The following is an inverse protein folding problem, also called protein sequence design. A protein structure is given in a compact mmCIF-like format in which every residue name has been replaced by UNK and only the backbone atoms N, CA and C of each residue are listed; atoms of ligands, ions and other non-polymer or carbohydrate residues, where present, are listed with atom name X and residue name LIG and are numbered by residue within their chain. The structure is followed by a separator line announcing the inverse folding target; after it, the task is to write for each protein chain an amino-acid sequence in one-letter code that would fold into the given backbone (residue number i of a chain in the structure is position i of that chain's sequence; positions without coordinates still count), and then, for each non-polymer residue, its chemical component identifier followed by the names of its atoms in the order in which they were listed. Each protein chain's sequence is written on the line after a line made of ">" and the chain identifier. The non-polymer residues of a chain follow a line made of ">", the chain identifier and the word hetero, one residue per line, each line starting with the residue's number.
data_IF_891417403945
#
_entry.id   IF_891417403945
#
_cell.length_a   1.000
_cell.length_b   1.000
_cell.length_c   1.000
_cell.angle_alpha   90.00
_cell.angle_beta   90.00
_cell.angle_gamma   90.00
#
_symmetry.space_group_name_H-M   'P 1'
#
loop_
_entity.id
_entity.type
_entity.pdbx_description
1 polymer ?
#
# COMPACT_ATOMS: atom_id res chain seq x y z
N UNK A 1 18.17 17.64 -0.53
CA UNK A 1 17.23 16.82 0.02
C UNK A 1 18.01 16.00 1.17
N UNK A 2 17.61 16.29 2.02
CA UNK A 2 17.62 15.44 3.29
C UNK A 2 17.22 13.71 2.28
N UNK A 3 18.56 13.12 2.46
CA UNK A 3 18.50 11.25 2.11
C UNK A 3 17.91 10.83 3.53
N UNK A 4 17.75 11.25 4.49
CA UNK A 4 17.26 10.73 5.91
C UNK A 4 16.05 10.65 5.81
N UNK A 5 15.00 11.62 5.02
CA UNK A 5 13.79 11.35 5.01
C UNK A 5 13.38 10.54 3.42
N UNK A 6 13.94 10.27 2.48
CA UNK A 6 14.06 9.56 1.14
C UNK A 6 14.48 8.21 1.43
N UNK A 7 13.83 7.31 1.81
CA UNK A 7 14.65 5.77 2.11
C UNK A 7 14.95 5.30 1.00
N UNK A 8 15.67 3.55 0.85
CA UNK A 8 15.56 3.01 -0.24
C UNK A 8 14.20 2.43 -0.40
N UNK A 9 13.83 2.25 -1.38
CA UNK A 9 12.41 1.34 -1.02
C UNK A 9 12.69 -0.31 -0.83
N UNK A 10 13.74 -0.86 -1.68
CA UNK A 10 14.22 -2.04 -0.94
C UNK A 10 15.62 -2.47 -0.89
N UNK A 11 16.19 -3.24 -0.20
CA UNK A 11 17.35 -3.77 0.00
C UNK A 11 18.36 -3.77 -1.05
N UNK A 12 17.39 -4.22 -2.21
CA UNK A 12 17.64 -4.93 -3.66
C UNK A 12 17.55 -3.54 -5.02
N UNK A 13 16.80 -2.66 -4.65
CA UNK A 13 17.03 -1.41 -5.80
C UNK A 13 17.72 -0.21 -5.00
N UNK A 14 18.20 0.67 -6.06
CA UNK A 14 18.79 1.93 -5.67
C UNK A 14 17.37 2.38 -5.48
N UNK A 15 16.50 2.63 -5.79
CA UNK A 15 15.23 3.69 -5.84
C UNK A 15 15.01 3.98 -4.65
N UNK A 16 14.89 5.50 -4.69
CA UNK A 16 14.71 6.10 -2.88
C UNK A 16 13.20 6.81 -3.10
N UNK A 17 12.71 6.52 -2.24
CA UNK A 17 11.01 7.06 -2.15
C UNK A 17 10.85 7.98 -0.64
N UNK A 18 9.78 8.64 -0.50
CA UNK A 18 9.13 9.51 0.72
C UNK A 18 8.35 8.07 1.45
N UNK A 19 8.26 8.35 2.44
CA UNK A 19 7.88 7.58 3.56
C UNK A 19 5.90 7.70 3.07
N UNK A 20 5.14 8.14 2.53
CA UNK A 20 4.00 8.20 1.57
C UNK A 20 4.35 8.00 0.62
N UNK A 21 2.83 7.90 0.00
CA UNK A 21 2.65 7.77 -1.77
C UNK A 21 1.44 8.69 -1.88
N UNK A 22 1.55 9.66 -2.72
CA UNK A 22 -0.19 9.79 -3.00
C UNK A 22 -0.85 8.37 -4.20
N UNK A 23 -2.06 7.90 -3.18
CA UNK A 23 -3.16 7.21 -4.01
C UNK A 23 -4.20 8.25 -5.05
N UNK A 24 -4.46 7.47 -6.00
CA UNK A 24 -5.20 8.51 -6.62
C UNK A 24 -6.53 7.84 -7.02
N UNK A 25 -6.94 6.49 -6.17
CA UNK A 25 -8.22 6.25 -5.91
C UNK A 25 -9.38 7.54 -5.91
N UNK A 26 -8.92 8.50 -5.23
CA UNK A 26 -10.17 9.82 -5.42
C UNK A 26 -10.30 10.56 -6.85
N UNK A 27 -9.61 10.04 -8.11
CA UNK A 27 -9.41 10.95 -9.07
C UNK A 27 -10.60 11.18 -10.06
N UNK A 28 -11.08 11.50 -10.28
CA UNK A 28 -12.52 11.51 -11.36
C UNK A 28 -13.03 10.31 -11.43
N UNK A 29 -13.51 10.01 -9.86
CA UNK A 29 -14.34 8.58 -9.40
C UNK A 29 -15.39 8.59 -10.60
N UNK A 30 -15.55 7.13 -11.42
CA UNK A 30 -16.03 6.95 -12.22
C UNK A 30 -16.25 5.59 -12.43
N UNK A 31 -17.52 4.71 -13.04
CA UNK A 31 -17.59 3.46 -13.25
C UNK A 31 -17.21 2.56 -12.32
N UNK A 32 -18.57 3.43 -11.34
CA UNK A 32 -18.83 2.87 -10.08
C UNK A 32 -18.13 3.04 -8.99
N UNK A 33 -16.95 3.64 -9.20
CA UNK A 33 -15.71 4.56 -7.79
C UNK A 33 -16.46 6.15 -7.64
N UNK A 34 -17.28 6.31 -7.41
CA UNK A 34 -17.42 7.49 -7.69
C UNK A 34 -17.85 7.75 -6.34
N UNK A 35 -18.21 6.72 -5.52
CA UNK A 35 -18.12 7.32 -4.21
C UNK A 35 -16.69 7.43 -3.34
N UNK A 36 -15.28 7.27 -4.06
CA UNK A 36 -14.41 6.97 -3.80
C UNK A 36 -14.00 8.67 -3.80
N UNK A 37 -14.33 9.50 -4.73
CA UNK A 37 -14.07 11.01 -4.89
C UNK A 37 -14.15 10.82 -6.29
N UNK A 38 -14.10 12.97 -6.78
CA UNK A 38 -14.35 12.90 -8.11
C UNK A 38 -13.43 14.28 -8.31
N UNK A 39 -11.73 13.94 -7.41
CA UNK A 39 -10.92 14.76 -7.70
C UNK A 39 -10.55 15.11 -9.37
N UNK A 40 -10.56 16.30 -9.69
CA UNK A 40 -10.56 16.63 -11.10
C UNK A 40 -8.49 16.73 -11.79
N UNK A 41 -8.37 17.07 -12.63
CA UNK A 41 -6.93 17.11 -12.98
C UNK A 41 -5.96 18.60 -12.09
N UNK A 42 -7.12 19.30 -11.92
CA UNK A 42 -6.60 21.19 -11.48
C UNK A 42 -6.55 20.26 -9.67
N UNK A 43 -7.34 19.83 -8.62
CA UNK A 43 -7.56 19.64 -7.81
C UNK A 43 -6.38 18.68 -7.59
N UNK A 44 -6.31 17.07 -8.12
CA UNK A 44 -5.07 16.16 -8.34
C UNK A 44 -3.63 17.22 -8.72
N UNK A 45 -3.49 18.31 -9.55
CA UNK A 45 -2.28 19.25 -9.20
C UNK A 45 -1.91 19.89 -8.29
N UNK A 46 -2.68 20.39 -7.39
CA UNK A 46 -2.59 20.81 -6.44
C UNK A 46 -2.42 20.03 -5.34
N UNK A 47 -2.38 18.87 -5.40
CA UNK A 47 -2.08 17.69 -3.75
C UNK A 47 -0.72 17.34 -4.40
N UNK A 48 -0.61 17.03 -5.75
CA UNK A 48 0.90 16.64 -6.22
C UNK A 48 2.12 18.17 -5.90
N UNK A 49 1.55 19.53 -6.07
CA UNK A 49 2.63 20.45 -5.66
C UNK A 49 3.12 20.70 -4.11
N UNK A 50 1.52 20.47 -3.87
CA UNK A 50 1.78 20.61 -2.23
C UNK A 50 2.76 19.37 -1.31
N UNK A 51 2.09 18.14 -2.16
CA UNK A 51 3.19 17.08 -1.87
C UNK A 51 4.59 17.04 -1.66
N UNK A 52 5.02 17.80 -3.19
CA UNK A 52 6.46 17.81 -3.55
C UNK A 52 6.96 18.80 -2.74
N UNK A 53 6.38 20.06 -2.27
CA UNK A 53 6.54 20.66 -1.39
C UNK A 53 7.24 19.99 0.28
N UNK A 54 6.28 18.96 0.56
CA UNK A 54 6.77 18.21 1.65
C UNK A 54 7.82 17.41 1.57
N UNK A 55 8.15 17.16 0.55
CA UNK A 55 8.84 16.10 -0.36
C UNK A 55 8.62 14.48 -0.46
N UNK A 56 7.22 14.42 -0.65
CA UNK A 56 6.60 13.80 -1.73
C UNK A 56 7.24 13.12 -2.89
N UNK A 57 7.88 12.45 -3.51
CA UNK A 57 8.11 12.00 -4.80
C UNK A 57 7.42 10.83 -5.29
N UNK A 58 6.45 10.01 -4.86
CA UNK A 58 5.80 8.68 -5.15
C UNK A 58 4.04 8.73 -5.28
N UNK A 59 3.65 8.62 -6.46
CA UNK A 59 1.95 8.91 -6.80
C UNK A 59 1.88 7.44 -7.34
N UNK A 60 0.63 6.65 -6.48
CA UNK A 60 0.00 5.58 -6.96
C UNK A 60 -1.13 5.40 -7.41
N UNK A 61 -1.20 4.69 -8.35
CA UNK A 61 -2.68 4.83 -9.36
C UNK A 61 -2.46 3.65 -10.01
N UNK A 62 -3.69 2.84 -10.53
CA UNK A 62 -4.12 1.64 -11.18
C UNK A 62 -4.66 2.16 -12.48
N UNK A 63 -4.91 1.17 -13.49
CA UNK A 63 -5.53 0.52 -14.62
C UNK A 63 -7.08 0.24 -14.11
N UNK A 64 -7.26 -0.35 -13.46
CA UNK A 64 -8.79 -0.38 -12.71
C UNK A 64 -9.57 0.95 -12.12
N UNK A 65 -8.49 1.91 -11.79
CA UNK A 65 -8.76 3.13 -10.52
C UNK A 65 -9.98 3.55 -11.84
N UNK A 66 -11.97 3.67 -11.68
CA UNK A 66 -12.24 3.92 -12.26
C UNK A 66 -12.34 3.75 -13.99
N UNK A 67 -11.54 2.34 -14.21
CA UNK A 67 -11.26 1.88 -15.32
C UNK A 67 -10.33 2.92 -16.35
N UNK A 68 -9.36 3.39 -15.86
CA UNK A 68 -8.22 4.05 -16.33
C UNK A 68 -8.82 5.60 -16.24
N UNK A 69 -9.59 6.13 -15.87
CA UNK A 69 -9.84 7.26 -16.19
C UNK A 69 -8.83 8.44 -14.59
N UNK A 70 -8.68 8.39 -13.83
CA UNK A 70 -7.50 8.06 -12.59
C UNK A 70 -6.10 8.05 -13.30
N UNK A 71 -5.70 7.18 -14.10
CA UNK A 71 -3.99 7.31 -15.19
C UNK A 71 -4.93 8.79 -15.75
N UNK A 72 -5.54 8.80 -16.44
CA UNK A 72 -5.57 10.44 -17.62
C UNK A 72 -5.99 11.76 -16.56
N UNK A 73 -6.72 11.12 -15.66
CA UNK A 73 -6.29 12.65 -14.75
C UNK A 73 -5.25 13.13 -14.19
N UNK A 74 -4.39 11.59 -13.62
CA UNK A 74 -3.15 11.77 -12.71
C UNK A 74 -1.91 12.14 -14.53
N UNK A 75 -2.06 11.98 -15.77
CA UNK A 75 -1.20 12.60 -16.49
C UNK A 75 -1.28 14.10 -16.83
N UNK A 76 -3.07 14.11 -17.02
CA UNK A 76 -3.11 15.83 -16.71
C UNK A 76 -2.60 16.52 -15.74
N UNK A 77 -2.90 16.42 -14.26
CA UNK A 77 -2.44 16.61 -13.08
C UNK A 77 -0.97 16.79 -13.12
N UNK A 78 -0.15 15.95 -13.64
CA UNK A 78 1.47 15.58 -14.08
C UNK A 78 1.72 17.15 -14.72
N UNK A 79 1.38 17.83 -16.02
CA UNK A 79 1.39 18.50 -16.90
C UNK A 79 0.84 19.74 -16.14
N UNK A 80 0.23 20.27 -15.66
CA UNK A 80 -0.60 21.36 -14.87
C UNK A 80 0.65 21.63 -13.62
N UNK A 81 1.12 20.46 -12.90
CA UNK A 81 1.97 20.15 -11.52
C UNK A 81 2.97 21.46 -11.42
N UNK A 82 3.58 22.03 -11.07
CA UNK A 82 4.94 22.89 -11.25
C UNK A 82 6.05 21.81 -10.84
N UNK A 83 5.74 20.24 -10.24
CA UNK A 83 6.83 19.40 -10.17
C UNK A 83 6.68 18.46 -10.78
N UNK A 84 5.52 17.99 -11.88
CA UNK A 84 5.14 16.66 -12.62
C UNK A 84 6.28 16.05 -12.97
N UNK A 85 7.24 16.01 -13.33
CA UNK A 85 8.40 15.60 -13.79
C UNK A 85 9.44 14.87 -13.16
N UNK A 86 9.03 15.60 -11.35
CA UNK A 86 10.00 14.72 -10.51
C UNK A 86 9.07 14.12 -9.77
N UNK A 87 7.81 13.70 -10.33
CA UNK A 87 7.37 12.74 -9.40
C UNK A 87 7.67 11.40 -9.66
N UNK A 88 7.70 10.08 -9.19
CA UNK A 88 7.77 8.67 -9.78
C UNK A 88 6.43 8.42 -9.47
N UNK A 89 6.43 7.78 -10.52
CA UNK A 89 4.81 7.03 -10.98
C UNK A 89 4.67 5.49 -10.91
N UNK A 90 3.85 4.74 -10.48
CA UNK A 90 3.57 3.87 -9.81
C UNK A 90 1.95 3.39 -10.53
N UNK A 91 2.00 2.28 -11.31
CA UNK A 91 0.47 1.62 -11.75
C UNK A 91 0.54 0.61 -11.83
N UNK A 92 -0.27 -0.46 -11.93
CA UNK A 92 -0.88 -1.78 -11.66
C UNK A 92 -1.68 -2.41 -12.73
N UNK A 93 -1.61 -3.58 -13.33
CA UNK A 93 -2.40 -4.59 -13.84
C UNK A 93 -2.62 -5.57 -13.43
N UNK A 94 -3.82 -6.90 -14.01
CA UNK A 94 -3.48 -7.78 -13.80
C UNK A 94 -5.55 -8.13 -13.79
N UNK A 95 -5.99 -6.66 -13.03
CA UNK A 95 -7.26 -7.07 -12.21
C UNK A 95 -8.13 -6.74 -13.80
N UNK A 96 -9.61 -7.33 -14.05
CA UNK A 96 -10.31 -7.38 -15.46
C UNK A 96 -10.79 -5.70 -15.27
N UNK A 97 -10.55 -5.35 -16.37
CA UNK A 97 -10.67 -4.21 -16.92
C UNK A 97 -11.96 -3.71 -18.49
N UNK A 98 -12.25 -4.96 -18.74
CA UNK A 98 -12.97 -5.45 -20.28
C UNK A 98 -13.98 -6.72 -19.62
N UNK A 99 -15.19 -6.67 -20.68
CA UNK A 99 -15.72 -8.02 -20.19
C UNK A 99 -14.92 -9.38 -21.47
N UNK A 100 -13.95 -8.79 -21.97
CA UNK A 100 -13.15 -10.04 -23.01
C UNK A 100 -12.72 -10.72 -21.71
N UNK A 101 -12.12 -12.35 -22.73
CA UNK A 101 -11.22 -13.38 -21.97
C UNK A 101 -10.17 -13.47 -21.74
N UNK A 102 -9.89 -12.00 -22.12
CA UNK A 102 -8.04 -11.65 -22.18
C UNK A 102 -7.75 -10.02 -21.30
N UNK A 103 -9.17 -9.57 -20.93
CA UNK A 103 -9.20 -8.36 -20.55
C UNK A 103 -8.87 -8.12 -18.50
N UNK A 104 -7.85 -9.28 -18.58
CA UNK A 104 -7.84 -9.70 -17.05
C UNK A 104 -6.54 -10.39 -17.24
N UNK A 105 -5.98 -10.69 -16.00
CA UNK A 105 -4.80 -11.91 -15.96
C UNK A 105 -3.49 -11.19 -15.92
N UNK A 106 -2.71 -12.16 -15.16
CA UNK A 106 -1.58 -11.67 -15.54
C UNK A 106 -0.12 -12.69 -17.23
N UNK A 107 -1.03 -12.57 -17.97
CA UNK A 107 -0.66 -13.47 -19.16
C UNK A 107 0.31 -12.21 -19.93
N UNK A 108 0.86 -12.75 -21.00
CA UNK A 108 1.61 -11.87 -21.52
C UNK A 108 1.05 -11.22 -22.67
N UNK A 109 0.35 -11.43 -22.78
CA UNK A 109 -0.96 -10.73 -23.68
C UNK A 109 -1.11 -9.54 -23.01
N UNK A 110 -1.97 -10.04 -21.59
CA UNK A 110 -2.47 -8.71 -20.82
C UNK A 110 -1.65 -7.69 -20.07
N UNK A 111 -0.22 -8.02 -19.93
CA UNK A 111 0.11 -7.23 -19.39
C UNK A 111 0.79 -6.48 -20.24
N UNK A 112 0.99 -6.74 -21.54
CA UNK A 112 2.01 -5.83 -22.40
C UNK A 112 0.80 -5.12 -23.18
N UNK A 113 -0.54 -4.96 -23.22
CA UNK A 113 -1.50 -4.49 -23.64
C UNK A 113 -1.68 -3.70 -22.73
N UNK A 114 -1.76 -3.71 -21.34
CA UNK A 114 -2.24 -2.71 -19.72
C UNK A 114 -0.90 -1.88 -19.64
N UNK A 115 0.66 -2.28 -20.03
CA UNK A 115 1.51 -1.33 -20.01
C UNK A 115 1.09 0.16 -21.23
N UNK A 116 1.36 -0.51 -22.14
CA UNK A 116 1.16 0.58 -23.19
C UNK A 116 -0.32 1.44 -23.19
N UNK A 117 -1.15 0.89 -22.48
CA UNK A 117 -2.58 1.78 -22.22
C UNK A 117 -2.31 2.60 -21.22
N UNK A 118 -1.21 1.84 -20.07
CA UNK A 118 -0.90 3.23 -19.07
C UNK A 118 -0.56 4.33 -19.51
N UNK A 119 0.57 3.81 -20.30
CA UNK A 119 1.58 4.77 -20.65
C UNK A 119 1.09 5.63 -21.48
N UNK A 120 -0.41 5.52 -22.52
CA UNK A 120 -0.69 6.59 -23.07
C UNK A 120 -1.42 7.38 -22.49
N UNK A 121 -2.40 6.90 -21.23
CA UNK A 121 -2.91 8.08 -19.85
C UNK A 121 -2.68 8.47 -19.43
N UNK A 122 -0.89 7.84 -18.89
CA UNK A 122 -0.69 8.89 -18.23
C UNK A 122 0.53 9.85 -18.70
N UNK A 123 0.61 9.87 -20.26
CA UNK A 123 1.53 10.36 -20.87
C UNK A 123 2.82 10.57 -20.38
N UNK A 124 3.75 9.24 -20.29
CA UNK A 124 5.01 8.88 -20.08
C UNK A 124 5.75 8.22 -20.77
N UNK A 125 6.98 7.77 -21.44
CA UNK A 125 7.21 6.90 -22.08
C UNK A 125 7.92 5.76 -21.07
N UNK A 126 7.91 6.12 -19.75
CA UNK A 126 7.86 5.01 -19.16
C UNK A 126 7.34 4.98 -17.85
N UNK A 127 7.31 3.79 -17.35
CA UNK A 127 6.60 3.58 -15.27
C UNK A 127 7.74 3.20 -14.92
N UNK A 128 7.57 4.03 -13.53
CA UNK A 128 8.74 4.19 -12.69
C UNK A 128 8.97 2.68 -11.47
N UNK A 129 7.34 2.01 -11.63
CA UNK A 129 7.38 0.93 -10.90
C UNK A 129 6.43 0.20 -10.95
N UNK A 130 6.15 -1.06 -11.43
CA UNK A 130 4.49 -1.26 -12.16
C UNK A 130 4.23 -2.59 -11.07
N UNK A 131 3.35 -2.57 -10.47
CA UNK A 131 3.06 -4.02 -9.53
C UNK A 131 2.25 -4.68 -10.68
N UNK A 132 2.46 -6.12 -10.27
CA UNK A 132 1.69 -7.31 -10.71
C UNK A 132 -0.04 -6.96 -9.26
N UNK A 133 -0.87 -6.86 -9.75
CA UNK A 133 -2.15 -6.31 -9.06
C UNK A 133 -2.49 -6.95 -8.20
N UNK A 134 -2.04 -8.79 -8.52
CA UNK A 134 -3.15 -9.76 -7.89
C UNK A 134 -2.30 -10.83 -8.28
N UNK A 135 -1.86 -12.10 -7.74
CA UNK A 135 -1.26 -13.51 -7.70
C UNK A 135 -2.60 -13.52 -8.45
N UNK A 136 -2.08 -14.36 -9.85
CA UNK A 136 -2.78 -14.77 -10.81
C UNK A 136 -2.22 -16.73 -10.98
N UNK A 137 -3.54 -17.45 -10.48
CA UNK A 137 -3.31 -19.06 -10.69
C UNK A 137 -3.17 -19.63 -11.79
N UNK A 138 -3.89 -18.97 -12.81
CA UNK A 138 -3.84 -19.48 -14.37
C UNK A 138 -2.45 -19.40 -15.04
N UNK A 139 -2.25 -18.40 -15.22
CA UNK A 139 -1.06 -18.05 -16.09
C UNK A 139 0.35 -18.60 -15.55
N UNK A 140 0.96 -19.63 -16.20
CA UNK A 140 2.42 -20.01 -15.59
C UNK A 140 3.08 -19.07 -15.11
N UNK A 141 3.76 -18.97 -14.25
CA UNK A 141 4.71 -18.17 -13.40
C UNK A 141 5.51 -17.75 -14.63
N UNK A 142 6.49 -18.83 -14.99
CA UNK A 142 7.33 -18.44 -16.00
C UNK A 142 6.61 -17.48 -17.18
N UNK A 143 5.78 -18.01 -17.70
CA UNK A 143 5.26 -16.51 -18.22
C UNK A 143 5.42 -15.25 -18.08
N UNK A 144 4.46 -14.95 -17.28
CA UNK A 144 4.41 -13.56 -15.89
C UNK A 144 5.69 -12.73 -16.06
N UNK A 145 6.61 -13.88 -15.30
CA UNK A 145 7.92 -13.18 -14.48
C UNK A 145 8.86 -13.06 -16.22
N UNK A 146 8.80 -13.53 -17.06
CA UNK A 146 9.32 -13.57 -18.48
C UNK A 146 8.87 -12.47 -19.05
N UNK A 147 7.61 -11.81 -18.99
CA UNK A 147 7.25 -10.78 -19.48
C UNK A 147 7.44 -9.63 -18.45
N UNK A 148 7.60 -9.80 -17.27
CA UNK A 148 8.16 -8.42 -16.57
C UNK A 148 9.46 -8.23 -16.55
N UNK A 149 9.97 -9.26 -17.02
CA UNK A 149 12.38 -9.06 -17.42
C UNK A 149 12.26 -8.63 -18.65
N UNK A 150 11.24 -8.60 -19.64
CA UNK A 150 11.50 -7.86 -20.95
C UNK A 150 10.75 -6.68 -20.59
N UNK A 151 9.34 -6.36 -20.16
CA UNK A 151 9.05 -4.97 -19.95
C UNK A 151 10.28 -4.43 -19.10
N UNK A 152 10.97 -5.03 -18.17
CA UNK A 152 12.12 -4.04 -17.31
C UNK A 152 12.78 -3.58 -18.50
N UNK A 153 13.53 -4.60 -19.26
CA UNK A 153 14.87 -4.64 -20.00
C UNK A 153 13.87 -3.68 -21.30
N UNK A 154 12.98 -3.63 -21.80
CA UNK A 154 12.44 -2.76 -22.79
C UNK A 154 13.13 -1.34 -22.32
N UNK A 155 12.81 -0.83 -21.20
CA UNK A 155 12.92 0.07 -20.39
C UNK A 155 11.18 1.10 -20.43
N UNK A 156 10.20 0.15 -20.74
CA UNK A 156 9.01 0.63 -20.18
C UNK A 156 8.53 0.72 -19.13
N UNK A 157 9.16 -0.25 -18.18
CA UNK A 157 8.95 0.23 -16.59
C UNK A 157 10.17 0.11 -15.98
N UNK A 158 10.73 0.69 -15.17
CA UNK A 158 11.97 0.92 -14.25
C UNK A 158 12.34 -0.53 -13.28
N UNK A 159 10.98 -0.55 -12.54
CA UNK A 159 11.12 -1.54 -11.60
C UNK A 159 9.64 -2.17 -11.33
N UNK A 160 9.75 -3.17 -10.82
CA UNK A 160 8.49 -3.92 -10.63
C UNK A 160 8.03 -4.51 -9.43
N UNK A 161 7.22 -4.58 -8.56
CA UNK A 161 6.98 -5.44 -7.60
C UNK A 161 5.75 -6.20 -7.75
N UNK A 162 5.28 -6.68 -7.00
CA UNK A 162 3.99 -7.86 -6.79
C UNK A 162 2.66 -7.05 -5.31
N UNK A 163 1.31 -7.07 -5.83
CA UNK A 163 0.34 -6.93 -4.74
C UNK A 163 -0.44 -7.93 -4.45
N UNK A 164 -0.56 -8.07 -3.22
CA UNK A 164 -1.51 -8.94 -2.78
C UNK A 164 -1.12 -10.76 -2.75
N UNK A 165 0.34 -10.85 -2.65
CA UNK A 165 0.72 -12.22 -2.71
C UNK A 165 1.03 -12.77 -1.44
N UNK A 166 0.53 -13.55 -1.06
CA UNK A 166 0.80 -14.37 0.01
C UNK A 166 2.51 -14.79 0.41
N UNK A 167 2.99 -15.07 1.61
CA UNK A 167 4.67 -15.55 1.87
C UNK A 167 5.12 -16.17 0.42
N UNK A 168 4.45 -17.67 0.63
CA UNK A 168 4.66 -18.72 -0.58
C UNK A 168 4.79 -18.07 -2.08
N UNK A 169 4.19 -17.34 -2.32
CA UNK A 169 3.78 -16.98 -3.98
C UNK A 169 4.96 -16.45 -3.99
N UNK A 170 5.32 -15.19 -3.05
CA UNK A 170 6.40 -14.34 -2.98
C UNK A 170 7.82 -14.86 -3.20
N UNK A 171 7.79 -15.95 -2.60
CA UNK A 171 9.24 -17.08 -2.20
C UNK A 171 9.01 -18.04 -3.66
N UNK A 172 8.03 -17.91 -4.82
CA UNK A 172 7.49 -18.87 -5.53
C UNK A 172 8.05 -17.94 -6.81
N UNK A 173 7.50 -16.98 -6.96
CA UNK A 173 8.30 -15.91 -7.87
C UNK A 173 9.80 -15.93 -7.80
N UNK A 174 10.04 -15.15 -6.74
CA UNK A 174 11.49 -15.18 -6.56
C UNK A 174 12.51 -16.06 -7.08
N UNK A 175 12.25 -17.74 -6.66
CA UNK A 175 12.76 -18.86 -6.78
C UNK A 175 12.84 -19.31 -8.64
N UNK A 176 11.61 -18.46 -8.77
CA UNK A 176 11.27 -18.38 -10.81
C UNK A 176 12.49 -17.48 -11.25
N UNK A 177 12.15 -16.39 -10.53
CA UNK A 177 13.07 -15.41 -11.31
C UNK A 177 14.47 -15.71 -11.24
N UNK A 178 14.95 -16.44 -9.95
CA UNK A 178 16.41 -17.00 -9.68
C UNK A 178 16.91 -17.86 -10.69
N UNK A 179 16.20 -18.86 -10.90
CA UNK A 179 16.35 -20.07 -11.37
C UNK A 179 16.63 -19.45 -13.01
N UNK A 180 15.59 -18.31 -13.59
CA UNK A 180 16.10 -18.52 -14.99
C UNK A 180 16.74 -16.99 -15.23
N UNK A 181 17.49 -16.33 -14.45
CA UNK A 181 18.12 -15.47 -14.25
C UNK A 181 17.24 -13.87 -14.87
N UNK A 182 15.73 -14.18 -14.23
CA UNK A 182 14.61 -13.19 -14.91
C UNK A 182 15.44 -11.76 -13.49
N UNK A 183 14.89 -10.71 -13.72
CA UNK A 183 14.84 -9.55 -12.58
C UNK A 183 13.66 -9.67 -11.70
N UNK A 184 14.25 -9.88 -10.34
CA UNK A 184 13.20 -10.22 -9.36
C UNK A 184 12.32 -8.97 -8.91
N UNK A 185 11.23 -8.87 -8.52
CA UNK A 185 10.21 -7.96 -7.90
C UNK A 185 11.14 -7.37 -6.53
N UNK A 186 11.13 -5.68 -6.37
CA UNK A 186 11.73 -5.53 -5.36
C UNK A 186 11.16 -5.08 -4.21
N UNK A 187 9.20 -4.92 -4.74
CA UNK A 187 8.35 -4.41 -3.50
C UNK A 187 7.01 -5.38 -3.53
N UNK A 188 6.71 -5.45 -2.49
CA UNK A 188 5.15 -6.09 -2.11
C UNK A 188 4.26 -4.38 -2.15
N UNK A 189 3.09 -4.68 -2.44
CA UNK A 189 1.73 -4.06 -1.74
C UNK A 189 1.07 -4.81 -0.95
N UNK A 190 0.56 -4.38 -0.04
CA UNK A 190 -0.08 -5.09 1.17
C UNK A 190 -1.43 -4.44 1.86
N UNK A 191 -2.22 -4.80 2.38
CA UNK A 191 -3.27 -4.35 3.18
C UNK A 191 -2.67 -4.62 4.24
N UNK A 192 -2.45 -3.33 5.01
CA UNK A 192 -1.77 -3.21 6.81
C UNK A 192 -2.43 -2.09 6.88
N UNK A 193 -2.62 -2.46 8.62
CA UNK A 193 -3.96 -1.47 9.13
C UNK A 193 -3.38 -1.57 10.59
N UNK A 194 -3.35 -0.70 11.68
CA UNK A 194 -4.02 -1.21 13.29
C UNK A 194 -4.95 -1.82 13.40
N UNK A 195 -5.74 -1.93 12.53
CA UNK A 195 -7.19 -3.18 12.55
C UNK A 195 -6.93 -4.51 11.77
N UNK A 196 -5.82 -4.10 10.61
CA UNK A 196 -5.64 -5.59 10.35
C UNK A 196 -4.21 -5.74 9.80
N UNK A 197 -3.76 -6.53 10.50
CA UNK A 197 -2.80 -7.34 11.11
C UNK A 197 -1.60 -8.20 10.45
N UNK A 198 -2.86 -8.78 9.63
CA UNK A 198 -2.78 -10.42 9.32
C UNK A 198 -1.65 -10.64 8.14
N UNK A 199 -0.90 -9.40 7.40
CA UNK A 199 0.94 -9.48 7.19
C UNK A 199 1.48 -9.11 7.58
N UNK A 200 1.63 -8.96 9.25
CA UNK A 200 2.25 -9.72 10.19
C UNK A 200 2.86 -11.19 10.15
N UNK A 201 2.21 -12.34 9.59
CA UNK A 201 1.98 -13.54 10.06
C UNK A 201 3.45 -13.85 8.64
N UNK A 202 3.24 -14.03 7.37
CA UNK A 202 3.82 -14.29 6.56
C UNK A 202 4.74 -12.99 5.32
N UNK A 203 3.27 -11.88 5.05
CA UNK A 203 3.87 -11.15 3.81
C UNK A 203 5.30 -10.18 4.64
N UNK A 204 4.94 -9.90 5.36
CA UNK A 204 6.15 -8.74 5.91
C UNK A 204 7.39 -9.01 6.37
N UNK A 205 7.51 -11.14 7.22
CA UNK A 205 8.55 -12.05 7.31
C UNK A 205 9.24 -12.03 5.92
N UNK A 206 8.70 -12.65 5.22
CA UNK A 206 9.19 -13.07 3.62
C UNK A 206 9.40 -12.21 2.72
N UNK A 207 9.28 -11.00 2.63
CA UNK A 207 9.85 -10.02 2.05
C UNK A 207 11.07 -9.39 2.90
N UNK A 208 11.07 -9.28 4.04
CA UNK A 208 11.92 -8.41 4.80
C UNK A 208 13.30 -9.51 4.76
N UNK A 209 13.05 -10.82 4.76
CA UNK A 209 14.02 -11.94 4.44
C UNK A 209 14.62 -11.84 3.39
N UNK A 210 14.19 -11.51 2.29
CA UNK A 210 14.14 -11.28 1.10
C UNK A 210 14.95 -9.77 0.01
N UNK A 211 14.79 -9.17 1.49
CA UNK A 211 15.82 -7.56 0.93
C UNK A 211 14.36 -6.93 -0.41
N UNK A 212 12.52 -7.25 0.24
CA UNK A 212 11.98 -6.86 -1.00
C UNK A 212 11.20 -5.84 0.38
N UNK A 213 10.68 -4.56 -0.67
CA UNK A 213 10.37 -3.36 -0.05
C UNK A 213 8.65 -3.83 0.94
N UNK A 214 8.21 -3.03 1.39
CA UNK A 214 6.81 -2.92 1.57
C UNK A 214 6.05 -2.16 1.77
N UNK A 215 4.93 -1.77 0.93
CA UNK A 215 4.27 -0.49 0.63
C UNK A 215 2.99 -1.30 1.29
N UNK A 216 2.40 -0.51 2.52
CA UNK A 216 0.92 -0.52 2.70
C UNK A 216 -0.05 0.51 2.31
N UNK A 217 -0.92 -0.29 1.84
CA UNK A 217 -2.36 0.15 0.51
C UNK A 217 -3.45 0.42 2.40
N UNK A 218 -4.49 0.95 2.06
CA UNK A 218 -5.78 1.39 2.92
C UNK A 218 -5.21 1.45 4.08
N UNK A 219 -4.16 2.49 4.98
CA UNK A 219 -3.37 2.52 6.36
C UNK A 219 -4.52 3.05 7.04
N UNK A 220 -5.73 3.62 6.62
CA UNK A 220 -6.69 4.04 7.16
C UNK A 220 -7.81 3.38 7.10
N UNK A 221 -8.05 2.25 6.91
CA UNK A 221 -9.11 1.25 6.48
C UNK A 221 -10.10 1.96 5.84
N UNK A 222 -9.77 2.12 4.65
CA UNK A 222 -10.61 3.25 4.14
C UNK A 222 -11.26 4.57 4.41
N UNK A 223 -11.40 4.94 5.74
CA UNK A 223 -11.98 6.04 6.72
C UNK A 223 -12.22 5.62 8.06
N UNK A 224 -11.99 4.20 8.38
CA UNK A 224 -12.68 3.83 9.45
C UNK A 224 -11.82 4.34 10.88
N UNK A 225 -10.56 4.13 10.42
CA UNK A 225 -9.38 5.19 11.56
C UNK A 225 -9.67 6.59 11.23
N UNK A 226 -10.67 7.04 11.35
CA UNK A 226 -10.31 8.75 11.32
C UNK A 226 -11.06 8.87 12.42
N UNK A 227 -11.80 8.31 13.43
CA UNK A 227 -12.56 8.52 14.60
C UNK A 227 -13.48 8.60 14.35
N UNK A 228 -14.16 8.51 13.28
CA UNK A 228 -15.82 9.02 12.64
C UNK A 228 -16.51 7.97 13.39
N UNK A 229 -15.70 6.58 12.99
CA UNK A 229 -16.53 5.17 13.34
C UNK A 229 -16.27 4.84 14.86
N UNK A 230 -16.98 4.95 15.90
CA UNK A 230 -17.48 4.50 17.46
C UNK A 230 -18.17 3.93 17.73
N UNK A 231 -18.37 3.07 18.65
CA UNK A 231 -18.77 2.67 19.73
C UNK A 231 -20.25 3.11 20.23
N UNK A 232 -21.22 2.51 19.24
CA UNK A 232 -22.76 2.85 20.21
C UNK A 232 -22.97 4.29 19.26
N UNK A 233 -22.27 4.68 18.14
CA UNK A 233 -22.31 6.27 17.19
C UNK A 233 -22.51 5.80 15.81
N UNK A 234 -23.24 6.66 15.07
CA UNK A 234 -23.48 6.53 13.56
C UNK A 234 -22.37 7.78 12.88
N UNK A 235 -21.71 7.61 12.37
CA UNK A 235 -20.98 8.39 11.46
C UNK A 235 -21.73 9.62 11.18
N UNK A 236 -21.50 10.90 11.44
CA UNK A 236 -22.07 11.80 10.75
C UNK A 236 -21.62 12.54 9.66
N UNK A 237 -22.60 12.46 8.77
CA UNK A 237 -22.37 12.84 7.09
C UNK A 237 -21.64 11.60 6.35
N UNK A 238 -21.54 11.63 4.77
CA UNK A 238 -20.79 11.12 3.81
C UNK A 238 -19.59 10.39 4.10
N UNK A 239 -19.63 9.19 4.16
CA UNK A 239 -18.46 8.28 4.06
C UNK A 239 -18.10 7.55 2.66
N UNK A 240 -16.62 6.86 2.91
CA UNK A 240 -16.58 5.82 1.62
C UNK A 240 -17.62 5.02 2.07
N UNK A 241 -17.76 4.50 3.21
CA UNK A 241 -18.46 3.04 3.59
C UNK A 241 -20.36 3.48 3.42
N UNK A 242 -20.44 4.48 4.05
CA UNK A 242 -22.11 4.77 3.97
C UNK A 242 -22.60 5.62 2.27
N UNK A 243 -21.08 6.22 1.73
CA UNK A 243 -21.58 6.61 0.41
C UNK A 243 -21.50 5.30 -0.75
N UNK A 244 -20.74 4.18 -0.30
CA UNK A 244 -20.49 2.89 -1.22
C UNK A 244 -21.84 1.59 -0.87
N UNK A 245 -21.47 0.56 -1.13
CA UNK A 245 -21.97 -0.67 -0.93
C UNK A 245 -21.87 -1.57 0.59
N UNK A 246 -20.66 -1.12 0.68
CA UNK A 246 -19.59 -1.43 2.21
C UNK A 246 -19.62 -2.63 2.08
N UNK A 247 -19.11 -3.03 0.70
CA UNK A 247 -18.48 -4.36 0.27
C UNK A 247 -16.72 -4.46 0.11
N UNK A 248 -16.68 -3.10 0.20
CA UNK A 248 -14.90 -2.61 -0.41
C UNK A 248 -14.10 -3.46 0.95
N UNK A 249 -14.97 -3.29 2.05
CA UNK A 249 -14.31 -3.23 3.38
C UNK A 249 -14.52 -4.94 4.14
N UNK A 250 -13.58 -5.80 4.55
CA UNK A 250 -14.32 -6.99 4.93
C UNK A 250 -13.38 -6.49 6.49
N UNK A 251 -14.46 -5.90 7.51
CA UNK A 251 -13.58 -6.09 9.23
C UNK A 251 -14.64 -7.13 9.40
N UNK A 252 -13.39 -7.93 10.12
CA UNK A 252 -13.59 -9.06 10.66
C UNK A 252 -14.25 -9.19 11.93
N UNK A 253 -14.05 -8.22 12.96
CA UNK A 253 -14.64 -7.92 13.86
C UNK A 253 -14.71 -6.43 14.44
N UNK A 254 -15.88 -6.17 14.43
CA UNK A 254 -16.13 -4.75 14.24
C UNK A 254 -15.70 -4.09 16.52
N UNK A 255 -15.51 -5.14 16.90
CA UNK A 255 -15.47 -4.95 18.50
C UNK A 255 -13.94 -4.46 18.68
N UNK A 256 -13.07 -5.43 18.30
CA UNK A 256 -11.60 -5.24 18.25
C UNK A 256 -11.44 -3.87 17.32
N UNK A 257 -12.44 -3.37 16.20
CA UNK A 257 -12.09 -1.66 15.62
C UNK A 257 -12.44 -0.92 16.11
N UNK A 258 -13.57 -0.84 17.29
CA UNK A 258 -13.62 0.36 18.23
C UNK A 258 -12.65 0.26 19.08
N UNK A 259 -12.03 -1.21 19.64
CA UNK A 259 -10.98 -0.45 20.09
C UNK A 259 -9.72 0.01 20.08
N UNK A 260 -9.90 -0.93 19.00
CA UNK A 260 -8.49 0.23 18.25
C UNK A 260 -8.54 1.64 17.98
N UNK A 261 -9.91 2.03 17.28
CA UNK A 261 -10.24 3.83 17.33
C UNK A 261 -10.33 4.57 18.97
N UNK A 262 -10.47 3.82 19.57
CA UNK A 262 -10.31 3.72 21.17
C UNK A 262 -8.84 4.68 21.26
N UNK A 263 -8.25 3.76 21.35
CA UNK A 263 -6.50 3.44 21.73
C UNK A 263 -6.05 4.18 20.81
N UNK A 264 -6.20 4.69 19.15
CA UNK A 264 -5.60 5.96 18.55
C UNK A 264 -5.79 7.05 18.80
N UNK A 265 -7.27 6.88 19.31
CA UNK A 265 -7.95 8.52 20.00
C UNK A 265 -6.88 8.92 21.36
N UNK A 266 -7.43 8.07 22.24
CA UNK A 266 -6.28 8.12 23.37
C UNK A 266 -4.73 8.95 22.98
N UNK A 267 -3.60 8.14 21.93
CA UNK A 267 -3.11 8.53 21.63
C UNK A 267 -2.83 10.06 20.87
N UNK A 268 -3.79 10.14 20.22
CA UNK A 268 -3.49 10.75 19.37
C UNK A 268 -3.82 12.27 20.15
N UNK A 269 -4.71 11.83 21.26
CA UNK A 269 -5.44 13.12 22.34
C UNK A 269 -3.90 13.67 22.85
N UNK A 270 -3.04 12.31 23.70
CA UNK A 270 -1.69 12.57 24.72
C UNK A 270 -0.87 13.31 23.86
N UNK A 271 -0.84 13.25 22.48
CA UNK A 271 0.52 13.86 21.09
C UNK A 271 -0.01 14.90 20.53
N UNK A 272 -1.55 16.02 21.34
CA UNK A 272 -1.62 16.98 19.95
C UNK A 272 -2.20 16.43 18.73
N UNK A 273 -2.31 15.18 18.33
CA UNK A 273 -1.83 14.84 16.85
C UNK A 273 -3.55 14.08 16.24
N UNK A 274 -3.91 14.19 14.85
CA UNK A 274 -5.15 13.66 14.87
C UNK A 274 -4.51 11.81 14.79
N UNK A 275 -6.27 11.09 14.54
CA UNK A 275 -5.78 9.59 14.63
C UNK A 275 -5.37 8.86 13.10
N UNK A 276 -6.03 9.93 11.75
CA UNK A 276 -4.78 9.58 10.64
C UNK A 276 -3.31 10.12 11.05
N UNK A 277 -2.54 10.91 11.92
CA UNK A 277 -1.53 10.98 11.70
C UNK A 277 -0.86 9.95 12.44
N UNK A 278 -1.47 9.65 13.53
CA UNK A 278 -0.94 8.51 14.70
C UNK A 278 -1.05 7.23 13.74
N UNK A 279 -2.18 6.98 13.30
CA UNK A 279 -2.11 5.29 12.13
C UNK A 279 -1.13 5.50 10.90
N UNK A 280 -0.46 6.62 10.28
CA UNK A 280 0.40 6.47 9.67
C UNK A 280 1.38 6.69 10.02
N UNK A 281 2.02 7.07 11.38
CA UNK A 281 3.35 7.29 12.12
C UNK A 281 3.36 6.07 12.52
N UNK A 282 2.59 5.42 13.71
CA UNK A 282 2.55 3.96 13.44
C UNK A 282 2.86 2.64 12.73
N UNK A 283 2.27 2.73 11.67
CA UNK A 283 2.75 2.14 10.32
C UNK A 283 4.17 2.41 9.62
N UNK A 284 4.82 3.49 9.72
CA UNK A 284 5.95 3.80 8.94
C UNK A 284 6.68 3.17 9.78
N UNK A 285 6.70 3.31 11.03
CA UNK A 285 7.52 2.80 12.45
C UNK A 285 7.96 1.41 12.58
N UNK A 286 6.84 0.67 11.70
CA UNK A 286 7.06 -0.82 11.79
C UNK A 286 8.40 -1.25 11.47
N UNK A 287 8.62 -2.57 11.35
CA UNK A 287 9.55 -3.01 10.93
C UNK A 287 9.03 -3.57 9.40
N UNK A 288 9.81 -3.69 8.69
CA UNK A 288 9.89 -3.68 7.02
C UNK A 288 8.38 -3.01 6.26
N UNK A 289 8.05 -1.66 6.91
CA UNK A 289 7.39 -1.36 6.04
C UNK A 289 8.29 0.21 5.32
N UNK A 290 8.25 0.64 3.94
CA UNK A 290 9.10 0.91 3.84
C UNK A 290 8.35 2.40 3.08
N UNK A 291 6.55 2.11 2.76
CA UNK A 291 6.03 3.26 1.99
C UNK A 291 4.56 3.39 2.68
N UNK A 292 4.03 4.05 2.49
CA UNK A 292 2.26 4.04 2.93
C UNK A 292 1.91 4.72 1.71
N UNK A 293 0.71 3.95 0.67
CA UNK A 293 -0.31 4.34 0.01
C UNK A 293 -1.52 5.22 0.69
N UNK A 294 -1.63 6.74 0.60
CA UNK A 294 -2.57 6.83 1.13
C UNK A 294 -2.97 7.97 0.28
N UNK A 295 -4.33 8.43 0.36
CA UNK A 295 -5.37 9.40 -0.55
C UNK A 295 -5.91 10.18 -0.05
N UNK A 296 -6.27 11.43 0.02
CA UNK A 296 -6.77 12.65 0.36
C UNK A 296 -8.33 12.90 -0.59
N UNK A 297 -8.94 13.35 -0.45
CA UNK A 297 -9.74 14.05 -1.23
C UNK A 297 -10.02 15.58 -1.39
N UNK A 298 -9.28 16.30 -0.76
CA UNK A 298 -9.57 17.62 0.20
C UNK A 298 -8.02 18.01 -0.01
N UNK A 299 -7.44 19.62 0.14
CA UNK A 299 -5.61 19.92 0.91
C UNK A 299 -6.47 19.77 1.99
N UNK A 300 -7.14 19.96 2.32
CA UNK A 300 -6.92 19.94 4.10
C UNK A 300 -6.83 18.44 4.25
N UNK A 301 -7.42 17.48 4.11
CA UNK A 301 -7.03 16.41 4.12
C UNK A 301 -5.39 15.74 4.11
N UNK A 302 -5.08 16.33 2.89
CA UNK A 302 -3.94 15.91 2.48
C UNK A 302 -2.86 16.76 3.91
N UNK A 303 -2.81 18.05 4.09
CA UNK A 303 -2.72 18.95 5.11
C UNK A 303 -2.25 17.95 6.05
N UNK A 304 -3.11 17.46 6.67
CA UNK A 304 -3.24 16.38 8.20
C UNK A 304 -2.61 15.14 7.75
N UNK A 305 -2.72 14.49 6.61
CA UNK A 305 -1.82 13.26 6.65
C UNK A 305 -0.25 13.59 6.57
N UNK A 306 0.40 14.97 5.85
CA UNK A 306 1.13 15.12 5.68
C UNK A 306 1.81 15.59 7.30
N UNK A 307 0.98 16.32 8.31
CA UNK A 307 1.49 15.55 9.58
C UNK A 307 2.14 14.97 9.67
N UNK A 308 1.86 13.65 9.80
CA UNK A 308 1.90 12.63 10.32
C UNK A 308 3.93 12.43 9.57
N UNK A 309 4.02 13.10 9.08
CA UNK A 309 5.61 13.03 8.63
C UNK A 309 6.82 13.76 9.95
N UNK A 310 6.32 14.29 10.83
CA UNK A 310 6.82 14.54 12.29
C UNK A 310 6.81 14.13 13.11
N UNK A 311 5.75 12.84 13.27
CA UNK A 311 5.25 12.71 14.44
C UNK A 311 5.61 10.81 14.99
N UNK A 312 6.47 11.14 15.84
CA UNK A 312 7.20 10.24 16.33
C UNK A 312 6.96 9.43 18.06
N UNK A 313 6.64 8.11 17.80
CA UNK A 313 5.63 7.39 18.37
C UNK A 313 6.71 6.79 19.82
N UNK A 314 6.10 7.15 21.15
CA UNK A 314 7.28 6.29 21.77
C UNK A 314 6.56 5.17 22.51
N UNK A 315 7.37 3.74 23.49
CA UNK A 315 7.06 2.65 23.54
C UNK A 315 5.99 2.07 24.33
N UNK A 316 5.23 3.55 24.59
CA UNK A 316 4.03 3.19 25.46
C UNK A 316 2.32 3.45 24.30
N UNK A 317 3.04 4.62 23.28
CA UNK A 317 2.27 4.49 22.37
C UNK A 317 2.20 3.68 21.09
N UNK A 318 2.88 3.00 20.95
CA UNK A 318 3.17 1.43 20.15
C UNK A 318 2.60 0.68 21.29
N UNK A 319 2.80 0.55 22.47
CA UNK A 319 2.32 -0.96 23.17
C UNK A 319 0.71 -0.66 23.34
N UNK A 320 -0.06 0.76 23.47
CA UNK A 320 -1.62 0.76 23.63
C UNK A 320 -2.11 0.84 22.08
N UNK A 321 -1.61 1.07 20.90
CA UNK A 321 -1.69 0.12 19.71
C UNK A 321 -2.15 -0.67 19.29
N UNK A 322 -0.76 -1.50 19.81
CA UNK A 322 -0.96 -2.70 19.59
C UNK A 322 -1.55 -3.68 20.69
N UNK A 323 -2.03 -3.41 22.13
CA UNK A 323 -2.74 -3.89 22.89
C UNK A 323 -4.19 -4.08 22.58
N UNK A 324 -4.73 -2.99 21.79
CA UNK A 324 -5.86 -2.88 21.39
C UNK A 324 -6.40 -4.24 19.52
N UNK A 325 -5.17 -3.95 18.83
CA UNK A 325 -5.33 -4.93 17.60
C UNK A 325 -4.43 -5.84 17.87
N UNK A 326 -4.14 -6.72 18.77
CA UNK A 326 -3.00 -7.67 18.57
C UNK A 326 -4.18 -8.81 17.75
N UNK A 327 -3.15 -9.82 16.51
CA UNK A 327 -4.04 -10.77 16.18
C UNK A 327 -4.17 -11.95 17.12
N UNK A 328 -5.38 -12.76 17.17
CA UNK A 328 -5.39 -13.92 17.42
C UNK A 328 -4.42 -14.69 16.79
N UNK A 329 -3.16 -15.45 17.25
CA UNK A 329 -2.35 -16.44 16.92
C UNK A 329 -2.65 -17.47 15.93
N UNK A 330 -2.57 -17.64 15.06
CA UNK A 330 -2.94 -18.77 13.79
C UNK A 330 -1.89 -19.75 14.13
N UNK A 331 -1.74 -21.21 13.89
CA UNK A 331 -1.26 -22.46 13.42
C UNK A 331 -0.62 -21.85 11.93
N UNK A 332 0.78 -21.99 11.79
CA UNK A 332 1.20 -22.74 12.35
C UNK A 332 2.46 -21.92 13.61
N UNK A 333 2.46 -20.87 13.52
CA UNK A 333 2.67 -19.50 14.52
C UNK A 333 3.11 -19.78 16.07
N UNK A 334 1.95 -20.02 16.67
CA UNK A 334 1.38 -20.20 17.76
C UNK A 334 2.12 -21.52 18.39
N UNK A 335 2.34 -22.46 17.98
CA UNK A 335 3.12 -23.97 17.89
C UNK A 335 4.80 -23.52 17.84
N UNK A 336 5.31 -22.87 16.86
CA UNK A 336 6.22 -22.46 16.61
C UNK A 336 7.03 -21.21 17.84
N UNK A 337 6.02 -20.13 18.15
CA UNK A 337 6.39 -19.24 19.54
C UNK A 337 6.36 -20.63 20.96
N UNK A 338 6.16 -21.80 20.67
CA UNK A 338 5.82 -22.67 22.11
C UNK A 338 6.81 -23.49 22.32
N UNK A 339 7.54 -24.07 21.09
CA UNK A 339 8.17 -25.19 20.62
C UNK A 339 9.54 -25.09 20.22
N UNK A 340 9.62 -23.65 19.33
CA UNK A 340 10.68 -23.65 18.65
C UNK A 340 11.36 -22.30 18.55
N UNK A 341 10.82 -21.37 19.71
CA UNK A 341 11.22 -19.94 20.32
C UNK A 341 12.55 -19.37 20.26
N UNK A 342 13.23 -20.60 20.51
CA UNK A 342 14.87 -20.67 21.14
C UNK A 342 16.02 -20.81 19.44
N UNK A 343 15.01 -20.64 18.17
CA UNK A 343 15.86 -20.83 16.72
C UNK A 343 15.25 -20.02 16.17
N UNK A 344 14.58 -18.92 15.91
CA UNK A 344 13.75 -18.42 15.05
C UNK A 344 14.22 -17.19 14.65
N UNK A 345 14.34 -16.34 13.34
CA UNK A 345 15.26 -15.51 13.05
C UNK A 345 14.67 -13.87 12.87
N UNK A 346 15.78 -13.13 12.64
CA UNK A 346 15.15 -11.63 13.23
C UNK A 346 13.91 -11.32 12.68
N UNK A 347 13.44 -11.70 11.16
CA UNK A 347 12.16 -11.39 10.44
C UNK A 347 10.61 -12.02 10.95
N UNK A 348 11.23 -13.25 12.18
CA UNK A 348 10.55 -13.72 13.05
C UNK A 348 10.32 -13.28 14.24
N UNK A 349 11.33 -12.54 15.05
CA UNK A 349 11.68 -12.36 15.85
C UNK A 349 10.08 -11.16 16.72
N UNK A 350 10.06 -10.20 15.62
CA UNK A 350 8.77 -9.25 16.26
C UNK A 350 7.93 -9.95 16.19
N UNK A 351 7.57 -11.16 15.72
CA UNK A 351 6.24 -11.73 15.54
C UNK A 351 5.88 -12.56 17.26
N UNK A 352 7.53 -13.51 17.20
CA UNK A 352 7.76 -14.30 18.18
C UNK A 352 7.40 -13.96 19.46
N UNK A 353 8.35 -12.67 19.51
CA UNK A 353 7.72 -11.94 20.87
C UNK A 353 7.23 -11.06 21.16
N UNK A 354 6.08 -10.79 20.50
CA UNK A 354 4.74 -10.17 20.60
C UNK A 354 3.87 -11.66 20.88
N UNK A 355 4.12 -13.17 20.34
CA UNK A 355 3.19 -13.78 20.56
C UNK A 355 3.84 -14.21 22.03
N UNK A 356 5.00 -14.55 22.44
CA UNK A 356 5.19 -14.93 24.13
C UNK A 356 4.38 -14.18 25.08
N UNK A 357 4.87 -12.66 24.62
CA UNK A 357 3.88 -11.82 25.40
C UNK A 357 2.24 -11.91 25.75
N UNK A 358 1.95 -12.62 24.93
CA UNK A 358 0.29 -13.14 25.62
C UNK A 358 0.26 -14.28 25.75
N UNK A 359 1.04 -14.91 26.04
CA UNK A 359 0.64 -16.31 26.91
C UNK A 359 1.53 -16.92 28.50
N UNK A 360 1.91 -15.34 28.82
CA UNK A 360 2.56 -15.13 29.84
C UNK A 360 1.49 -14.46 30.65
#
# INVERSE_FOLDING_TARGET
>A
MDTAFHRPLSATCGLRVSPLALGTLPFGGAHGMEHMGDLDARGAAALLDRGAEAGINLVDTANFYSLGVAEEILGEALRISDHGDSWLVTTKARLAVGEGPNDAGASRWHLLQQVEQSLRRIGRDHIDLFYLHHWDGETPLEETLQTMDGLVRSGKIRYYGVSNYTGWQLMKALMVCERHGFIKPVVQQIHYSPSAREAEYEMIPAASDQGIGTQAWSPLGMGLLTGKHRRGTSPEGGTRMTDGDGSDLRVADWGTLYDVVEALDEVAAGLGATIPQVVLAWLLQRPGVTNLAVAARSMEQWEDLLGSLHLELGEEEHARIEEAARPGIAYPFWHQADMASERITEGERSIVEAMQAQLG
#
